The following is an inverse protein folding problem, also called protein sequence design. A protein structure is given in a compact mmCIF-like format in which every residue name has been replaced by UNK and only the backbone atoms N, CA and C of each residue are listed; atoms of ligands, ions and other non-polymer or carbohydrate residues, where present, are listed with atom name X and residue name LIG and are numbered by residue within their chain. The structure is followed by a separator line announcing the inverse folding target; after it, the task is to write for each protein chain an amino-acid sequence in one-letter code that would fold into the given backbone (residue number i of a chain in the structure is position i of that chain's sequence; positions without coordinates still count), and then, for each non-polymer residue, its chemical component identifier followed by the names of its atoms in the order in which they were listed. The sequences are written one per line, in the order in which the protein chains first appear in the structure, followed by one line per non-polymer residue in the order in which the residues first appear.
data_IF_253012939233
#
_entry.id   IF_253012939233
#
_cell.length_a   1.000
_cell.length_b   1.000
_cell.length_c   1.000
_cell.angle_alpha   90.00
_cell.angle_beta   90.00
_cell.angle_gamma   90.00
#
_symmetry.space_group_name_H-M   'P 1'
#
loop_
_entity.id
_entity.type
_entity.pdbx_description
1 polymer ?
#
# COMPACT_ATOMS: atom_id res chain seq x y z
N UNK A 1 -6.87 -1.01 20.47
CA UNK A 1 -7.39 -1.59 19.52
C UNK A 1 -7.41 -3.01 19.37
N UNK A 2 -6.17 -3.67 19.81
CA UNK A 2 -7.10 -5.43 19.77
C UNK A 2 -8.10 -5.29 20.79
N UNK A 3 -8.26 -5.31 21.76
CA UNK A 3 -9.27 -5.32 22.92
C UNK A 3 -10.76 -4.66 22.05
N UNK A 4 -10.71 -4.43 20.88
CA UNK A 4 -12.07 -3.80 20.45
C UNK A 4 -11.77 -4.84 18.86
N UNK A 5 -11.15 -5.86 18.72
CA UNK A 5 -10.81 -6.50 17.77
C UNK A 5 -10.30 -6.20 15.99
N UNK A 6 -9.76 -5.12 16.41
CA UNK A 6 -8.90 -4.23 15.32
C UNK A 6 -7.35 -4.68 15.10
N UNK A 7 -7.50 -5.17 14.11
CA UNK A 7 -6.15 -6.16 13.59
C UNK A 7 -5.44 -4.81 12.83
N UNK A 8 -4.08 -4.39 13.36
CA UNK A 8 -3.36 -3.34 12.60
C UNK A 8 -2.23 -3.90 11.88
N UNK A 9 -1.64 -3.03 11.00
CA UNK A 9 0.03 -3.70 9.98
C UNK A 9 0.04 -2.58 10.09
N UNK A 10 1.83 -3.08 10.46
CA UNK A 10 2.56 -2.09 10.89
C UNK A 10 3.77 -1.63 9.27
N UNK A 11 3.23 -0.50 8.91
CA UNK A 11 4.03 0.00 7.65
C UNK A 11 5.39 0.26 7.61
N UNK A 12 6.19 0.00 6.88
CA UNK A 12 7.68 0.64 6.91
C UNK A 12 7.81 1.33 5.18
N UNK A 13 9.10 2.34 5.15
CA UNK A 13 8.87 3.36 4.73
C UNK A 13 8.12 4.54 4.42
N UNK A 14 7.41 5.05 3.09
CA UNK A 14 6.89 6.38 2.62
C UNK A 14 7.96 7.09 2.35
N UNK A 15 7.53 8.40 1.62
CA UNK A 15 7.96 9.17 0.47
C UNK A 15 9.09 9.84 1.75
N UNK A 16 8.58 10.13 3.04
CA UNK A 16 9.94 10.44 3.90
C UNK A 16 11.25 9.79 4.58
N UNK A 17 12.26 10.07 4.66
CA UNK A 17 13.46 9.89 5.42
C UNK A 17 14.38 8.69 4.55
N UNK A 18 14.71 7.98 5.40
CA UNK A 18 15.31 6.81 5.01
C UNK A 18 15.03 5.35 4.97
N UNK A 19 14.58 4.85 3.74
CA UNK A 19 14.00 3.48 4.42
C UNK A 19 14.99 2.31 4.86
N UNK A 20 15.03 1.80 6.02
CA UNK A 20 15.24 0.62 7.01
C UNK A 20 16.25 -0.48 5.99
N UNK A 21 15.82 -0.47 4.65
CA UNK A 21 16.59 -1.54 3.79
C UNK A 21 17.21 -0.71 3.14
N UNK A 22 17.51 1.04 2.79
CA UNK A 22 18.25 1.62 2.12
C UNK A 22 19.81 2.20 3.33
N UNK A 23 18.83 2.15 4.33
CA UNK A 23 20.28 2.18 5.27
C UNK A 23 21.01 0.92 5.36
N UNK A 24 20.52 0.15 5.91
CA UNK A 24 20.98 -1.36 5.58
C UNK A 24 22.19 -1.90 4.63
N UNK A 25 21.27 -1.15 3.08
CA UNK A 25 22.27 -1.68 1.77
C UNK A 25 23.77 -0.49 2.50
N UNK A 26 23.47 1.03 2.73
CA UNK A 26 24.46 1.87 2.64
C UNK A 26 25.27 1.15 3.82
N UNK A 27 25.03 0.58 4.68
CA UNK A 27 25.95 0.11 5.68
C UNK A 27 26.15 -0.91 6.30
N UNK A 28 26.61 -1.73 4.80
CA UNK A 28 26.65 -3.16 4.53
C UNK A 28 25.93 -4.55 5.89
N UNK A 29 25.03 -3.96 5.95
CA UNK A 29 24.06 -5.18 7.03
C UNK A 29 23.80 -6.35 6.10
N UNK A 30 23.69 -7.51 6.60
CA UNK A 30 23.10 -8.77 5.87
C UNK A 30 21.69 -8.43 6.27
N UNK A 31 20.94 -9.33 5.74
CA UNK A 31 19.58 -9.71 5.17
C UNK A 31 18.69 -10.05 6.67
N UNK A 32 20.08 -11.10 7.82
CA UNK A 32 19.71 -11.73 8.82
C UNK A 32 19.44 -9.94 10.09
N UNK A 33 20.36 -9.36 9.47
CA UNK A 33 20.47 -7.99 10.27
C UNK A 33 19.10 -7.62 10.31
N UNK A 34 18.67 -7.41 8.83
CA UNK A 34 17.54 -6.59 8.70
C UNK A 34 16.66 -7.07 9.23
N UNK A 35 16.34 -8.51 8.99
CA UNK A 35 15.31 -9.09 9.54
C UNK A 35 15.19 -9.02 11.08
N UNK A 36 16.10 -9.03 11.81
CA UNK A 36 15.93 -8.78 13.14
C UNK A 36 15.22 -7.86 13.67
N UNK A 37 15.66 -6.49 12.44
CA UNK A 37 15.17 -4.97 13.17
C UNK A 37 13.66 -5.38 12.72
N UNK A 38 13.40 -5.92 12.15
CA UNK A 38 11.86 -6.12 11.51
C UNK A 38 10.58 -7.32 13.05
N UNK A 39 11.40 -7.77 13.08
CA UNK A 39 11.45 -8.80 14.28
C UNK A 39 11.28 -8.07 15.40
N UNK A 40 11.63 -7.08 15.75
CA UNK A 40 11.70 -6.77 16.77
C UNK A 40 10.60 -5.83 16.70
N UNK A 41 10.57 -4.91 15.71
CA UNK A 41 9.16 -4.01 15.74
C UNK A 41 7.70 -4.80 15.80
N UNK A 42 7.66 -6.00 14.76
CA UNK A 42 6.82 -6.76 15.37
C UNK A 42 6.30 -7.53 16.38
N UNK A 43 7.46 -7.79 17.18
CA UNK A 43 7.83 -8.35 18.74
C UNK A 43 7.13 -7.27 19.63
N UNK A 44 8.05 -5.88 19.38
CA UNK A 44 7.34 -4.77 20.29
C UNK A 44 6.30 -5.05 20.03
N UNK A 45 5.01 -4.41 19.14
CA UNK A 45 3.91 -3.92 19.33
C UNK A 45 2.93 -5.55 19.27
N UNK A 46 3.41 -6.60 19.01
CA UNK A 46 2.62 -7.94 18.97
C UNK A 46 1.74 -7.53 17.42
N UNK A 47 2.32 -7.38 16.46
CA UNK A 47 1.87 -6.98 15.08
C UNK A 47 2.53 -7.62 14.05
N UNK A 48 2.22 -8.40 13.33
CA UNK A 48 2.69 -9.67 12.30
C UNK A 48 2.14 -8.96 10.83
N UNK A 49 1.66 -8.71 11.00
CA UNK A 49 0.96 -7.82 9.64
C UNK A 49 2.18 -6.61 8.91
N UNK A 50 2.87 -6.66 8.23
CA UNK A 50 3.79 -6.27 7.58
C UNK A 50 3.30 -5.11 6.66
N UNK A 51 3.88 -4.01 6.35
CA UNK A 51 3.84 -3.12 4.83
C UNK A 51 5.09 -2.90 4.56
N UNK A 52 5.13 -2.86 3.53
CA UNK A 52 6.09 -2.03 2.69
C UNK A 52 6.15 -1.24 1.60
N UNK A 53 6.00 0.57 2.07
CA UNK A 53 5.16 1.32 1.58
C UNK A 53 6.53 1.50 0.74
N UNK A 54 6.94 1.12 -0.38
CA UNK A 54 8.79 1.58 -1.20
C UNK A 54 8.02 2.48 -1.89
N UNK A 55 8.46 3.71 -1.34
CA UNK A 55 8.43 5.09 -2.13
C UNK A 55 10.08 5.61 -2.67
N UNK A 56 10.17 6.29 -3.05
CA UNK A 56 11.24 7.41 -3.46
C UNK A 56 12.32 6.56 -3.69
N UNK A 57 13.88 6.55 -2.97
CA UNK A 57 15.04 6.69 -3.30
C UNK A 57 15.43 5.00 -3.24
N UNK A 58 14.03 4.04 -2.76
CA UNK A 58 14.35 2.63 -2.57
C UNK A 58 14.14 2.05 -4.06
N UNK A 59 12.94 2.76 -4.75
CA UNK A 59 12.72 2.18 -5.98
C UNK A 59 13.78 1.90 -7.39
N UNK A 60 14.90 2.78 -7.22
CA UNK A 60 15.95 2.64 -7.99
C UNK A 60 17.06 1.62 -7.41
N UNK A 61 17.21 1.48 -5.74
CA UNK A 61 17.79 0.74 -5.33
C UNK A 61 17.78 -0.89 -5.32
N UNK A 62 17.95 -1.70 -6.63
CA UNK A 62 18.28 -2.96 -6.47
C UNK A 62 18.79 -3.47 -5.39
N UNK A 63 19.93 -2.86 -4.87
CA UNK A 63 20.57 -3.66 -4.21
C UNK A 63 20.13 -3.75 -2.31
N UNK A 64 19.19 -2.72 -2.36
CA UNK A 64 18.25 -2.28 -1.30
C UNK A 64 17.14 -3.05 -1.26
N UNK A 65 16.09 -2.96 -2.27
CA UNK A 65 15.29 -4.02 -2.50
C UNK A 65 15.33 -5.27 -2.88
N UNK A 66 16.41 -6.01 -3.18
CA UNK A 66 16.88 -7.17 -2.27
C UNK A 66 17.22 -7.76 -1.43
N UNK A 67 18.03 -6.77 -0.30
CA UNK A 67 18.17 -7.07 0.58
C UNK A 67 17.08 -6.79 1.86
N UNK A 68 16.22 -6.27 1.41
CA UNK A 68 14.46 -5.72 2.31
C UNK A 68 14.15 -7.61 1.66
N UNK A 69 13.90 -7.94 0.68
CA UNK A 69 13.08 -9.00 0.23
C UNK A 69 13.61 -10.25 0.77
N UNK A 70 14.88 -10.33 1.02
CA UNK A 70 15.39 -11.42 1.79
C UNK A 70 15.67 -11.38 3.01
N UNK A 71 15.30 -10.11 4.14
CA UNK A 71 15.00 -9.77 5.38
C UNK A 71 13.62 -10.04 5.37
N UNK A 72 12.62 -9.88 4.92
CA UNK A 72 10.90 -10.36 4.82
C UNK A 72 11.05 -11.77 4.53
N UNK A 73 11.84 -12.37 3.65
CA UNK A 73 11.36 -14.29 3.48
C UNK A 73 12.53 -14.66 5.09
N UNK A 74 13.08 -14.05 5.42
CA UNK A 74 13.45 -14.72 6.62
C UNK A 74 12.36 -14.28 7.69
N UNK A 75 11.44 -13.27 7.76
CA UNK A 75 11.06 -12.82 8.35
C UNK A 75 9.72 -13.69 8.89
N UNK A 76 9.48 -13.95 7.45
CA UNK A 76 8.25 -14.71 7.58
C UNK A 76 8.57 -16.49 8.06
N UNK A 77 10.02 -16.81 7.25
CA UNK A 77 10.08 -18.20 7.99
C UNK A 77 9.99 -18.10 9.83
N UNK A 78 10.78 -17.36 10.34
CA UNK A 78 10.80 -17.02 11.50
C UNK A 78 9.64 -16.45 12.39
N UNK A 79 8.31 -16.04 11.51
CA UNK A 79 7.20 -15.61 12.36
C UNK A 79 6.38 -17.59 11.85
N UNK A 80 6.44 -18.40 11.43
CA UNK A 80 6.29 -19.22 11.24
C UNK A 80 6.74 -20.51 12.05
N UNK A 81 8.43 -20.41 12.37
CA UNK A 81 8.59 -21.14 13.24
C UNK A 81 7.94 -20.68 14.14
N UNK A 82 7.70 -19.33 15.05
CA UNK A 82 7.34 -19.18 16.54
C UNK A 82 5.82 -19.42 17.13
N UNK A 83 4.99 -19.87 15.36
CA UNK A 83 3.49 -19.78 15.65
C UNK A 83 3.09 -18.15 15.55
N UNK A 84 4.01 -17.66 14.91
CA UNK A 84 3.32 -15.67 14.48
C UNK A 84 3.74 -15.71 13.02
N UNK A 85 2.44 -16.49 12.60
CA UNK A 85 2.89 -16.53 10.68
C UNK A 85 2.95 -14.92 10.56
N UNK A 86 3.95 -14.40 9.29
CA UNK A 86 3.79 -12.90 9.18
C UNK A 86 3.36 -12.73 7.57
N UNK A 87 1.94 -11.84 7.57
CA UNK A 87 1.77 -11.66 6.19
C UNK A 87 2.44 -10.35 6.05
N UNK A 88 2.56 -10.13 4.65
CA UNK A 88 3.20 -9.45 3.94
C UNK A 88 2.66 -8.67 2.98
N UNK A 89 2.45 -7.10 2.88
CA UNK A 89 1.84 -6.20 1.67
C UNK A 89 3.25 -5.75 1.11
N UNK A 90 2.75 -5.22 0.30
CA UNK A 90 3.82 -4.03 -0.46
C UNK A 90 2.66 -2.84 -0.98
N UNK A 91 2.67 -1.64 -0.56
CA UNK A 91 2.17 -0.36 -0.98
C UNK A 91 3.57 0.43 -2.35
N UNK A 92 3.21 1.15 -3.13
CA UNK A 92 3.70 1.24 -4.35
C UNK A 92 3.35 1.96 -5.42
N UNK A 93 3.78 3.13 -5.84
CA UNK A 93 3.46 3.99 -7.24
C UNK A 93 2.76 3.28 -8.09
N UNK A 94 2.03 3.66 -8.40
CA UNK A 94 1.28 3.31 -9.94
C UNK A 94 0.77 4.12 -10.98
N UNK A 95 0.54 4.34 -11.86
CA UNK A 95 0.10 4.85 -13.54
C UNK A 95 -1.80 4.48 -13.32
N UNK A 96 -2.63 5.96 -13.99
CA UNK A 96 -3.38 5.17 -14.18
C UNK A 96 -3.67 3.85 -15.18
N UNK A 97 -2.40 3.62 -16.13
CA UNK A 97 -1.89 2.39 -16.29
C UNK A 97 -1.32 1.02 -16.47
N UNK A 98 -1.19 0.95 -14.55
CA UNK A 98 -0.86 -0.11 -14.12
C UNK A 98 0.30 0.05 -13.06
N UNK A 99 1.21 -0.41 -12.74
CA UNK A 99 2.20 -0.24 -11.92
C UNK A 99 3.41 -0.37 -12.92
N UNK A 100 4.21 0.73 -13.07
CA UNK A 100 5.34 1.40 -13.72
C UNK A 100 6.07 0.42 -13.13
N UNK A 101 7.92 0.73 -13.91
CA UNK A 101 9.13 -0.15 -13.61
C UNK A 101 9.27 -0.04 -12.43
N UNK A 102 9.21 1.12 -11.74
CA UNK A 102 9.77 0.95 -10.43
C UNK A 102 8.45 0.71 -9.37
N UNK A 103 7.05 0.83 -9.70
CA UNK A 103 5.93 0.06 -8.54
C UNK A 103 6.54 -1.31 -8.52
N UNK A 104 6.91 -2.08 -10.28
CA UNK A 104 7.05 -3.16 -10.42
C UNK A 104 8.50 -4.12 -9.37
N UNK A 105 9.38 -3.01 -9.39
CA UNK A 105 10.96 -3.26 -8.46
C UNK A 105 10.30 -3.61 -7.66
N UNK A 106 10.07 -3.46 -6.22
CA UNK A 106 9.59 -4.14 -5.35
C UNK A 106 9.18 -5.44 -5.69
N UNK A 107 8.22 -5.88 -6.19
CA UNK A 107 7.08 -7.06 -6.21
C UNK A 107 8.20 -7.98 -6.90
N UNK A 108 9.27 -7.68 -8.65
CA UNK A 108 9.62 -8.68 -8.61
C UNK A 108 10.91 -9.39 -7.61
N UNK A 109 11.86 -7.97 -6.50
CA UNK A 109 12.47 -8.64 -5.46
C UNK A 109 11.81 -9.62 -4.56
N UNK A 110 10.39 -9.15 -4.55
CA UNK A 110 10.12 -10.06 -2.94
C UNK A 110 9.67 -11.63 -3.70
N UNK A 111 9.34 -11.60 -5.31
CA UNK A 111 8.89 -12.73 -5.95
C UNK A 111 10.97 -13.61 -6.20
N UNK A 112 11.38 -13.31 -6.41
CA UNK A 112 12.81 -13.54 -6.59
C UNK A 112 13.21 -14.17 -5.72
N UNK A 113 13.03 -13.18 -4.57
CA UNK A 113 13.57 -13.77 -3.43
C UNK A 113 12.58 -15.05 -2.38
N UNK A 114 11.62 -15.44 -2.91
CA UNK A 114 10.49 -15.97 -2.28
C UNK A 114 9.48 -15.56 -0.58
N UNK A 115 9.70 -14.41 -1.18
CA UNK A 115 8.83 -13.58 -0.54
C UNK A 115 7.21 -14.29 -0.40
N UNK A 116 6.29 -14.43 -0.07
CA UNK A 116 4.88 -14.86 0.00
C UNK A 116 4.45 -13.80 0.55
N UNK A 117 4.26 -12.55 -0.67
CA UNK A 117 2.99 -11.84 -0.62
C UNK A 117 1.68 -12.08 -1.04
N UNK A 118 1.08 -11.12 0.45
CA UNK A 118 -0.37 -11.36 0.53
C UNK A 118 -1.25 -10.23 -0.39
N UNK A 119 -0.23 -9.37 -0.34
CA UNK A 119 -1.23 -8.01 -0.98
C UNK A 119 -0.59 -6.54 -1.62
N UNK A 120 -0.45 -6.05 -3.10
CA UNK A 120 -0.19 -5.50 -3.75
C UNK A 120 -1.15 -4.48 -3.15
N UNK A 121 -0.28 -3.47 -2.76
CA UNK A 121 -1.64 -2.44 -2.03
C UNK A 121 -1.10 -1.20 -3.70
N UNK A 122 -1.80 -0.36 -4.34
CA UNK A 122 -1.17 0.83 -5.34
C UNK A 122 -1.42 2.02 -4.97
N UNK A 123 -0.83 2.79 -4.72
CA UNK A 123 -0.60 3.90 -4.42
C UNK A 123 -1.35 5.09 -5.67
N UNK A 124 -2.97 4.79 -5.64
CA UNK A 124 -3.49 5.29 -6.54
C UNK A 124 -3.33 7.59 -6.50
N UNK A 125 -2.32 7.92 -6.18
CA UNK A 125 -2.59 9.17 -5.79
C UNK A 125 -1.54 9.87 -7.02
N UNK A 126 -1.53 11.14 -6.68
CA UNK A 126 0.20 11.25 -7.40
C UNK A 126 0.75 11.55 -8.37
N UNK A 127 -0.28 11.30 -9.59
CA UNK A 127 0.21 11.15 -10.68
C UNK A 127 1.17 12.04 -11.26
N UNK A 128 0.64 13.26 -11.13
CA UNK A 128 1.97 14.43 -12.21
C UNK A 128 1.90 13.89 -13.72
N UNK A 129 0.42 13.84 -14.35
CA UNK A 129 0.54 13.70 -15.94
C UNK A 129 -0.35 14.02 -16.29
N UNK A 130 -0.95 15.41 -15.61
CA UNK A 130 -2.90 16.26 -16.07
C UNK A 130 -3.83 15.49 -15.84
N UNK A 131 -3.78 13.88 -15.01
CA UNK A 131 -4.91 13.48 -14.26
C UNK A 131 -5.33 14.46 -13.90
N UNK A 132 -7.06 14.50 -14.19
CA UNK A 132 -7.96 14.87 -13.10
C UNK A 132 -9.26 14.19 -12.32
N UNK A 133 -9.38 12.89 -13.83
CA UNK A 133 -10.19 12.32 -13.54
C UNK A 133 -10.29 11.10 -12.22
N UNK A 134 -10.30 11.43 -10.78
CA UNK A 134 -9.45 10.73 -9.94
C UNK A 134 -10.45 9.21 -9.56
N UNK A 135 -11.32 9.12 -9.71
CA UNK A 135 -11.97 7.94 -9.31
C UNK A 135 -12.04 7.31 -10.56
N UNK A 136 -11.81 7.43 -11.85
CA UNK A 136 -11.53 6.80 -13.01
C UNK A 136 -10.42 6.75 -13.12
N UNK A 137 -9.08 7.11 -12.54
CA UNK A 137 -7.96 7.00 -12.69
C UNK A 137 -7.37 6.22 -11.59
N UNK A 138 -8.00 5.63 -10.66
CA UNK A 138 -8.01 4.59 -9.80
C UNK A 138 -8.19 3.50 -10.13
N UNK A 139 -9.36 3.34 -10.82
CA UNK A 139 -10.38 1.84 -10.87
C UNK A 139 -9.25 1.93 -12.47
N UNK A 140 -9.04 2.73 -13.58
CA UNK A 140 -8.00 2.16 -14.63
C UNK A 140 -6.87 1.50 -14.42
N UNK A 141 -6.19 2.30 -12.81
CA UNK A 141 -4.69 1.84 -12.26
C UNK A 141 -5.36 -0.10 -11.77
N UNK A 142 -5.98 0.12 -11.19
CA UNK A 142 -6.43 -0.89 -10.12
C UNK A 142 -6.35 -2.11 -11.54
N UNK A 143 -7.57 -1.89 -12.80
CA UNK A 143 -7.71 -3.10 -13.44
C UNK A 143 -6.62 -3.25 -14.42
N UNK A 144 -5.73 -2.65 -14.56
CA UNK A 144 -4.21 -2.74 -15.40
C UNK A 144 -3.75 -3.40 -14.28
N UNK A 145 -3.29 -3.29 -12.94
CA UNK A 145 -2.43 -3.87 -11.83
C UNK A 145 -3.29 -5.25 -12.06
N UNK A 146 -4.16 -5.40 -12.06
CA UNK A 146 -5.25 -6.90 -11.57
C UNK A 146 -4.81 -7.55 -12.65
N UNK A 147 -4.49 -7.17 -14.14
CA UNK A 147 -3.86 -8.12 -15.25
C UNK A 147 -2.80 -8.13 -14.81
N UNK A 148 -1.50 -7.33 -14.31
CA UNK A 148 0.08 -7.60 -14.17
C UNK A 148 -0.01 -8.69 -13.18
N UNK A 149 -0.58 -8.61 -11.76
CA UNK A 149 -0.61 -9.45 -11.09
C UNK A 149 -1.06 -10.87 -11.54
N UNK A 150 -1.90 -11.11 -12.94
CA UNK A 150 -1.96 -12.45 -13.24
C UNK A 150 -0.85 -12.84 -14.47
N UNK A 151 -0.54 -11.64 -14.70
CA UNK A 151 1.18 -11.81 -15.45
C UNK A 151 2.19 -12.74 -14.20
N UNK A 152 2.48 -11.77 -13.40
CA UNK A 152 3.64 -12.01 -12.29
C UNK A 152 2.67 -13.45 -11.48
N UNK A 153 1.76 -14.07 -11.24
CA UNK A 153 1.22 -14.81 -10.42
C UNK A 153 0.26 -15.80 -11.53
N UNK A 154 1.18 -16.42 -12.40
CA UNK A 154 0.16 -17.06 -13.19
C UNK A 154 -0.49 -18.27 -12.54
N UNK A 155 -0.57 -18.59 -11.90
CA UNK A 155 -0.90 -19.31 -10.72
C UNK A 155 -2.86 -19.13 -10.21
N UNK A 156 -2.28 -17.89 -9.96
CA UNK A 156 -3.59 -17.15 -9.11
C UNK A 156 -4.77 -17.13 -10.25
N UNK A 157 -6.40 -17.20 -10.49
CA UNK A 157 -7.17 -16.82 -11.04
C UNK A 157 -7.66 -15.46 -10.80
N UNK A 158 -8.75 -15.04 -11.38
CA UNK A 158 -8.62 -14.03 -11.68
C UNK A 158 -9.35 -12.73 -10.35
N UNK A 159 -10.34 -14.01 -9.40
CA UNK A 159 -11.03 -13.87 -8.50
C UNK A 159 -9.98 -13.34 -7.03
N UNK A 160 -8.71 -14.40 -7.58
CA UNK A 160 -7.49 -14.34 -6.06
C UNK A 160 -6.68 -13.25 -6.34
N UNK A 161 -6.32 -12.99 -8.01
CA UNK A 161 -5.40 -11.51 -8.23
C UNK A 161 -6.40 -10.22 -7.42
N UNK A 162 -7.79 -10.07 -8.05
CA UNK A 162 -8.29 -9.00 -7.06
C UNK A 162 -8.32 -8.90 -5.34
N UNK A 163 -8.38 -10.33 -5.09
CA UNK A 163 -8.00 -10.61 -3.40
C UNK A 163 -6.91 -10.05 -3.23
N UNK A 164 -5.91 -10.19 -4.28
CA UNK A 164 -4.45 -10.33 -3.58
C UNK A 164 -4.28 -8.28 -4.02
N UNK A 165 -4.97 -7.77 -4.40
CA UNK A 165 -5.04 -6.18 -4.70
C UNK A 165 -5.50 -5.21 -4.02
N UNK A 166 -4.59 -4.34 -3.28
CA UNK A 166 -5.45 -2.66 -2.64
C UNK A 166 -5.13 -1.75 -3.39
N UNK A 167 -6.09 -1.08 -3.04
CA UNK A 167 -5.97 0.58 -3.52
C UNK A 167 -5.91 1.21 -2.87
N UNK A 168 -5.12 2.86 -2.64
CA UNK A 168 -5.12 3.44 -1.69
C UNK A 168 -4.73 4.95 -2.44
N UNK A 169 -6.31 5.70 -2.43
CA UNK A 169 -6.23 7.07 -3.10
C UNK A 169 -5.25 7.58 -1.72
N UNK A 170 -5.23 9.10 -2.42
CA UNK A 170 -5.10 10.07 -1.14
C UNK A 170 -6.38 10.69 -1.28
N UNK A 171 -6.88 11.07 -0.18
CA UNK A 171 -8.45 11.91 -0.14
C UNK A 171 -8.40 13.76 -0.26
N UNK A 172 -9.43 14.11 -0.66
CA UNK A 172 -9.45 15.41 -1.31
C UNK A 172 -7.92 15.75 -2.01
N UNK A 173 -7.24 17.16 -1.99
CA UNK A 173 -6.62 17.77 -2.77
C UNK A 173 -5.28 16.88 -2.60
N UNK A 174 -4.72 16.38 -3.84
CA UNK A 174 -3.48 15.72 -3.37
C UNK A 174 -2.11 16.82 -3.85
N UNK A 175 -0.85 16.40 -3.48
CA UNK A 175 0.20 17.10 -3.62
C UNK A 175 0.42 18.02 -5.00
N UNK A 176 -0.04 16.92 -6.21
CA UNK A 176 -0.18 17.81 -7.15
C UNK A 176 -1.71 18.22 -6.83
N UNK A 177 -1.91 19.55 -6.72
CA UNK A 177 -3.17 20.15 -6.46
C UNK A 177 -3.95 20.27 -7.74
N UNK A 178 -3.63 19.80 -8.67
CA UNK A 178 -4.83 19.52 -9.93
C UNK A 178 -5.46 18.43 -9.55
N UNK A 179 -5.37 17.51 -9.08
CA UNK A 179 -5.57 16.11 -8.76
C UNK A 179 -6.25 16.27 -7.26
N UNK A 180 -7.55 16.08 -7.58
CA UNK A 180 -8.46 15.85 -6.42
C UNK A 180 -9.96 14.53 -5.96
N UNK A 181 -9.23 13.75 -5.55
CA UNK A 181 -9.99 12.62 -4.80
C UNK A 181 -11.44 12.89 -4.16
N UNK A 182 -12.36 12.93 -4.44
CA UNK A 182 -13.85 13.65 -3.88
C UNK A 182 -14.58 12.65 -3.59
N UNK A 183 -15.59 13.15 -2.93
CA UNK A 183 -16.46 11.90 -2.12
C UNK A 183 -17.01 11.26 -2.92
N UNK A 184 -17.14 11.78 -4.03
CA UNK A 184 -17.58 10.73 -5.10
C UNK A 184 -16.52 9.95 -5.95
N UNK A 185 -15.76 10.14 -6.17
CA UNK A 185 -14.59 9.35 -6.22
C UNK A 185 -14.39 8.28 -5.25
N UNK A 186 -14.44 8.36 -4.25
CA UNK A 186 -14.91 7.65 -2.75
C UNK A 186 -15.86 6.46 -3.18
N UNK A 187 -17.01 7.40 -3.44
CA UNK A 187 -18.00 6.05 -3.64
C UNK A 187 -17.96 5.49 -4.85
N UNK A 188 -17.26 5.68 -6.16
CA UNK A 188 -16.99 5.24 -6.72
C UNK A 188 -16.36 4.07 -6.60
N UNK A 189 -15.12 4.31 -6.15
CA UNK A 189 -13.98 3.11 -6.21
C UNK A 189 -14.55 2.70 -5.27
N UNK A 190 -14.95 2.54 -4.11
CA UNK A 190 -15.59 1.95 -3.01
C UNK A 190 -16.55 0.70 -3.93
N UNK A 191 -17.45 1.12 -4.75
CA UNK A 191 -18.57 -0.23 -5.34
C UNK A 191 -17.71 -0.66 -6.30
N UNK A 192 -16.69 0.16 -7.32
CA UNK A 192 -15.68 -1.09 -8.21
C UNK A 192 -15.50 -2.04 -7.07
N UNK A 193 -14.32 -1.53 -6.15
CA UNK A 193 -13.92 -2.97 -4.98
C UNK A 193 -14.78 -3.70 -4.61
N UNK A 194 -16.21 -3.30 -4.04
CA UNK A 194 -17.20 -4.41 -3.93
C UNK A 194 -17.57 -5.33 -4.75
N UNK A 195 -17.70 -4.62 -5.76
CA UNK A 195 -18.19 -5.49 -7.58
C UNK A 195 -16.97 -6.48 -7.46
N UNK A 196 -15.93 -6.15 -7.76
CA UNK A 196 -14.35 -7.28 -7.54
C UNK A 196 -14.01 -7.75 -7.01
N UNK A 197 -14.81 -8.00 -5.24
CA UNK A 197 -13.96 -8.27 -4.32
C UNK A 197 -12.57 -7.93 -4.24
N UNK A 198 -12.15 -6.72 -4.08
CA UNK A 198 -10.55 -6.43 -4.10
C UNK A 198 -10.13 -6.48 -2.59
N UNK A 199 -9.01 -7.43 -2.40
CA UNK A 199 -8.95 -7.25 -1.31
C UNK A 199 -8.66 -6.71 -0.44
N UNK A 200 -8.14 -5.31 -0.58
CA UNK A 200 -8.14 -3.97 0.09
C UNK A 200 -8.60 -2.43 0.14
N UNK A 201 -9.12 -1.82 0.60
CA UNK A 201 -9.01 -0.46 0.32
C UNK A 201 -8.51 0.67 1.68
N UNK A 202 -7.86 1.02 1.45
CA UNK A 202 -6.83 2.37 2.19
C UNK A 202 -7.18 3.71 1.94
N UNK A 203 -6.90 4.62 2.87
CA UNK A 203 -6.54 5.78 2.22
C UNK A 203 -5.54 6.63 3.02
N UNK A 204 -4.84 7.32 2.06
CA UNK A 204 -4.08 8.76 2.92
C UNK A 204 -4.33 9.75 2.85
N UNK A 205 -4.99 10.23 4.39
CA UNK A 205 -4.84 9.34 5.29
C UNK A 205 -5.85 9.97 6.55
N UNK A 206 -5.91 9.17 7.70
CA UNK A 206 -6.74 9.28 8.68
C UNK A 206 -7.15 10.90 9.33
N UNK A 207 -5.90 11.49 9.69
CA UNK A 207 -6.11 12.83 10.36
C UNK A 207 -6.55 14.17 8.95
N UNK A 208 -6.51 13.29 7.47
CA UNK A 208 -7.00 14.32 6.63
C UNK A 208 -8.41 14.12 6.27
N UNK A 209 -9.15 13.46 6.97
CA UNK A 209 -10.39 13.03 6.35
C UNK A 209 -11.43 14.01 7.83
N UNK A 210 -11.38 15.14 7.40
CA UNK A 210 -12.24 16.54 7.94
C UNK A 210 -11.96 17.66 6.61
N UNK A 211 -12.47 18.48 6.68
CA UNK A 211 -12.70 19.22 5.53
C UNK A 211 -11.19 20.40 5.79
N UNK A 212 -10.76 20.62 6.79
CA UNK A 212 -9.79 21.38 6.60
C UNK A 212 -9.53 23.01 5.62
N UNK A 213 -8.55 23.34 5.14
CA UNK A 213 -8.51 24.25 4.55
C UNK A 213 -8.95 24.28 2.58
N UNK A 214 -9.95 24.38 2.57
CA UNK A 214 -10.14 24.33 0.88
C UNK A 214 -9.36 24.69 0.20
N UNK A 215 -9.30 23.46 -1.14
CA UNK A 215 -7.98 23.64 -2.04
C UNK A 215 -6.79 23.64 -1.54
N UNK A 216 -6.41 23.30 -0.32
CA UNK A 216 -5.11 23.32 -0.14
C UNK A 216 -4.89 21.54 0.30
N UNK A 217 -3.54 21.16 -0.33
CA UNK A 217 -3.50 19.94 0.13
C UNK A 217 -2.65 20.13 1.76
N UNK A 218 -2.92 19.37 2.64
CA UNK A 218 -2.04 19.44 4.11
C UNK A 218 -2.44 18.08 4.82
N UNK A 219 -1.81 17.79 5.92
CA UNK A 219 -1.63 16.45 6.53
C UNK A 219 -2.95 15.97 8.03
N UNK A 220 -3.75 17.58 7.85
CA UNK A 220 -4.40 17.88 8.83
C UNK A 220 -6.24 17.86 8.17
N UNK A 221 -6.15 18.23 7.04
CA UNK A 221 -7.73 18.24 5.86
C UNK A 221 -7.26 17.91 5.12
N UNK A 222 -8.62 17.11 3.97
CA UNK A 222 -8.49 16.85 3.06
C UNK A 222 -8.76 17.82 1.71
N UNK A 223 -9.28 19.13 1.79
CA UNK A 223 -9.14 20.16 1.14
C UNK A 223 -10.30 20.40 0.45
N UNK A 224 -11.19 19.76 0.51
CA UNK A 224 -12.88 19.16 0.33
C UNK A 224 -13.78 19.84 1.18
N UNK A 225 -14.98 20.06 1.01
CA UNK A 225 -15.98 20.33 1.92
C UNK A 225 -16.58 18.72 2.48
N UNK A 226 -17.02 18.47 3.33
CA UNK A 226 -17.35 17.30 4.05
C UNK A 226 -17.55 16.96 5.31
N UNK A 227 -17.74 16.47 6.14
CA UNK A 227 -18.12 15.68 7.49
C UNK A 227 -16.76 15.68 7.78
N UNK A 228 -16.72 15.31 8.65
CA UNK A 228 -15.48 14.76 9.53
C UNK A 228 -15.71 13.16 9.65
N UNK A 229 -15.09 12.18 8.98
CA UNK A 229 -14.76 10.93 9.09
C UNK A 229 -15.73 10.33 7.49
N UNK A 230 -15.92 11.49 6.52
CA UNK A 230 -17.26 11.10 5.22
C UNK A 230 -16.23 9.97 4.53
N UNK A 231 -15.23 10.39 4.25
CA UNK A 231 -14.39 9.73 3.34
C UNK A 231 -13.81 7.88 4.37
N UNK A 232 -14.25 7.86 5.44
CA UNK A 232 -13.94 6.38 5.93
C UNK A 232 -15.22 5.76 5.88
N UNK A 233 -16.49 6.81 6.70
CA UNK A 233 -17.56 6.29 6.63
C UNK A 233 -17.98 5.49 5.16
N UNK A 234 -17.53 6.19 4.22
CA UNK A 234 -17.53 5.55 2.43
C UNK A 234 -16.49 4.71 2.21
N UNK A 235 -15.59 4.49 2.51
CA UNK A 235 -14.94 3.28 2.75
C UNK A 235 -15.44 2.18 3.53
N UNK A 236 -15.77 2.23 4.96
CA UNK A 236 -16.31 1.57 5.67
C UNK A 236 -17.64 0.14 5.14
N UNK A 237 -18.75 0.95 4.05
CA UNK A 237 -18.99 0.11 3.22
C UNK A 237 -18.26 -1.02 2.75
N UNK A 238 -17.59 -0.92 2.32
CA UNK A 238 -16.46 -1.96 1.86
C UNK A 238 -16.60 -3.04 2.66
N UNK A 239 -15.91 -3.15 4.11
CA UNK A 239 -16.17 -3.99 5.13
C UNK A 239 -17.16 -4.41 5.69
N UNK A 240 -18.65 -4.14 5.38
CA UNK A 240 -19.85 -3.99 5.83
C UNK A 240 -20.42 -5.32 4.94
N UNK A 241 -19.72 -5.96 3.97
CA UNK A 241 -20.40 -6.42 2.78
C UNK A 241 -19.71 -7.89 2.39
N UNK A 242 -18.13 -7.66 2.76
CA UNK A 242 -17.30 -8.79 2.98
C UNK A 242 -16.69 -9.59 3.85
#
# INVERSE_FOLDING_TARGET
MTNAGINGTISFGGQAGTPLAVYAANNSLTATQLAAQYQEVMSTYGIYNIDFDDEGAILTNSSALTLQAQAIALSQAWGTANGTPVTVSYTVPVAPSGLTAEGMAPINAAISSGVNVSTVNIMAMDYYDDTTQMGTAAIDAATATHGQLMTLYPSLSSDQAWAMLGVTPMIGVNDDTSEIFTLTDAQTLTSFAQDNNIGQLSMWQLPRDQTGDIGVSNNNGSGVEQTPFEFSEIFEQYASNS
#
